data_IF_177607738080
#
_entry.id   IF_177607738080
#
_cell.length_a   1.000
_cell.length_b   1.000
_cell.length_c   1.000
_cell.angle_alpha   90.00
_cell.angle_beta   90.00
_cell.angle_gamma   90.00
#
_symmetry.space_group_name_H-M   'P 1'
#
loop_
_entity.id
_entity.type
_entity.pdbx_description
1 polymer ?
#
# COMPACT_ATOMS: atom_id res chain seq x y z
N UNK A 1 16.78 4.84 21.04
CA UNK A 1 15.94 5.89 22.07
C UNK A 1 15.56 6.80 21.29
N UNK A 2 15.51 7.78 21.48
CA UNK A 2 14.97 9.08 21.23
C UNK A 2 14.47 9.54 19.90
N UNK A 3 15.40 8.96 18.67
CA UNK A 3 14.62 9.15 17.11
C UNK A 3 13.45 7.85 17.26
N UNK A 4 13.14 6.65 17.54
CA UNK A 4 12.24 5.53 17.75
C UNK A 4 11.32 6.45 18.17
N UNK A 5 11.18 7.22 19.40
CA UNK A 5 10.11 7.50 19.99
C UNK A 5 9.05 8.87 19.16
N UNK A 6 10.34 9.98 18.38
CA UNK A 6 10.03 11.02 18.08
C UNK A 6 9.09 10.31 16.24
N UNK A 7 9.72 9.24 15.67
CA UNK A 7 9.06 8.54 14.91
C UNK A 7 7.68 7.94 15.32
N UNK A 8 7.16 7.56 16.41
CA UNK A 8 6.36 7.11 16.85
C UNK A 8 6.39 5.52 16.78
N UNK A 9 7.25 5.25 16.89
CA UNK A 9 7.73 3.81 16.98
C UNK A 9 7.34 2.84 18.05
N UNK A 10 7.77 2.17 18.35
CA UNK A 10 8.17 0.75 19.49
C UNK A 10 9.49 0.80 19.60
N UNK A 11 10.01 0.95 20.95
CA UNK A 11 11.12 0.89 21.42
C UNK A 11 11.42 -0.56 22.24
N UNK A 12 12.42 -1.84 21.88
CA UNK A 12 12.38 -2.58 22.70
C UNK A 12 14.03 -3.18 21.81
N UNK A 13 14.68 -3.10 23.31
CA UNK A 13 15.78 -3.38 23.09
C UNK A 13 16.07 -4.90 23.50
N UNK A 14 16.80 -5.74 22.57
CA UNK A 14 17.46 -7.04 22.84
C UNK A 14 18.41 -7.29 22.99
N UNK A 15 19.09 -8.25 23.57
CA UNK A 15 20.51 -8.58 23.97
C UNK A 15 20.88 -9.70 23.40
N UNK A 16 20.42 -10.22 22.07
CA UNK A 16 20.99 -10.32 20.78
C UNK A 16 21.06 -9.56 19.48
N UNK A 17 21.50 -10.16 18.43
CA UNK A 17 21.63 -9.31 17.41
C UNK A 17 20.97 -10.09 16.69
N UNK A 18 20.54 -9.37 15.60
CA UNK A 18 19.25 -9.71 14.80
C UNK A 18 18.15 -8.98 14.68
N UNK A 19 16.96 -9.13 15.88
CA UNK A 19 15.95 -8.05 15.56
C UNK A 19 15.73 -6.87 15.51
N UNK A 20 14.84 -6.05 14.75
CA UNK A 20 15.04 -4.11 15.22
C UNK A 20 15.01 -3.94 16.71
N UNK A 21 15.49 -3.18 17.51
CA UNK A 21 15.58 -2.52 18.38
C UNK A 21 14.28 -1.59 18.36
N UNK A 22 14.01 -0.76 17.32
CA UNK A 22 12.92 0.20 16.93
C UNK A 22 12.00 -0.34 15.59
N UNK A 23 10.73 -0.34 15.92
CA UNK A 23 9.97 -1.60 14.80
C UNK A 23 8.41 -0.31 14.95
N UNK A 24 7.70 -0.21 13.75
CA UNK A 24 6.81 0.09 13.75
C UNK A 24 5.61 -0.63 14.62
N UNK A 25 4.89 0.83 15.08
CA UNK A 25 3.53 0.70 15.89
C UNK A 25 2.54 0.37 15.11
N UNK A 26 1.61 0.07 15.84
CA UNK A 26 -0.11 -0.16 14.42
C UNK A 26 -0.67 1.20 13.80
N UNK A 27 0.07 2.09 14.47
CA UNK A 27 -0.40 3.47 14.17
C UNK A 27 -0.02 3.84 13.06
N UNK A 28 0.72 2.98 12.65
CA UNK A 28 1.46 3.25 10.76
C UNK A 28 0.84 3.18 9.84
N UNK A 29 0.72 3.52 8.73
CA UNK A 29 -0.15 2.43 7.58
C UNK A 29 -0.94 3.30 7.82
N UNK A 30 -1.90 3.29 6.42
CA UNK A 30 -3.80 3.17 6.87
C UNK A 30 -4.38 2.72 6.48
N UNK A 31 -5.81 3.36 6.79
CA UNK A 31 -6.82 3.12 7.23
C UNK A 31 -7.81 2.80 5.55
N UNK A 32 -8.71 1.41 4.85
CA UNK A 32 -9.50 1.79 3.96
C UNK A 32 -10.55 2.68 4.58
N UNK A 33 -10.69 3.26 3.81
CA UNK A 33 -12.34 4.63 3.47
C UNK A 33 -13.46 4.37 2.84
N UNK A 34 -12.76 3.94 1.65
CA UNK A 34 -13.89 3.22 0.65
C UNK A 34 -13.29 1.73 -0.45
N UNK A 35 -14.24 0.96 -0.44
CA UNK A 35 -13.98 0.01 -1.52
C UNK A 35 -15.26 0.51 -2.84
N UNK A 36 -14.83 0.07 -4.10
CA UNK A 36 -15.66 -0.25 -4.90
C UNK A 36 -15.11 -1.02 -6.17
N UNK A 37 -16.10 -2.03 -6.42
CA UNK A 37 -16.06 -2.99 -7.38
C UNK A 37 -16.14 -2.15 -9.51
N UNK A 38 -14.95 -2.84 -9.71
CA UNK A 38 -14.72 -2.22 -10.90
C UNK A 38 -15.11 -3.40 -12.15
N UNK A 39 -15.25 -3.54 -13.28
CA UNK A 39 -15.56 -4.12 -14.17
C UNK A 39 -13.79 -5.29 -14.06
N UNK A 40 -12.59 -4.30 -14.02
CA UNK A 40 -11.42 -5.30 -13.98
C UNK A 40 -11.08 -5.54 -12.42
N UNK A 41 -11.86 -5.19 -11.41
CA UNK A 41 -11.69 -5.83 -9.92
C UNK A 41 -11.89 -5.17 -9.05
N UNK A 42 -10.90 -4.31 -8.06
CA UNK A 42 -11.61 -3.23 -6.91
C UNK A 42 -10.94 -1.88 -6.98
N UNK A 43 -11.37 -0.78 -7.05
CA UNK A 43 -10.52 0.02 -6.25
C UNK A 43 -10.88 0.61 -4.86
N UNK A 44 -9.61 0.63 -4.27
CA UNK A 44 -9.74 1.20 -2.65
C UNK A 44 -9.32 2.22 -2.32
N UNK A 45 -10.13 3.08 -1.29
CA UNK A 45 -9.59 4.32 -1.25
C UNK A 45 -8.97 4.28 0.32
N UNK A 46 -7.45 4.64 0.44
CA UNK A 46 -6.83 4.27 1.53
C UNK A 46 -6.47 6.39 2.01
N UNK A 47 -7.14 6.19 3.41
CA UNK A 47 -6.40 7.09 3.97
C UNK A 47 -5.35 7.06 5.25
N UNK A 48 -4.05 7.64 5.09
CA UNK A 48 -3.05 7.75 6.35
C UNK A 48 -3.33 7.91 7.50
N UNK A 49 -2.69 7.15 8.88
CA UNK A 49 -3.24 7.08 10.10
C UNK A 49 -2.05 8.21 10.62
N UNK A 50 -2.69 8.88 11.60
CA UNK A 50 -2.01 10.12 12.19
C UNK A 50 -1.00 9.17 12.52
N UNK A 51 0.53 9.25 11.86
CA UNK A 51 1.54 9.04 12.67
C UNK A 51 2.66 9.99 12.51
N UNK A 52 3.48 10.22 13.01
CA UNK A 52 4.82 11.36 12.68
C UNK A 52 5.42 10.70 11.24
N UNK A 53 5.49 11.69 10.52
CA UNK A 53 6.57 11.42 9.34
C UNK A 53 8.06 10.90 9.87
N UNK A 54 8.09 9.79 8.61
CA UNK A 54 9.67 9.37 9.15
C UNK A 54 10.67 9.81 8.12
N UNK A 55 10.28 10.77 6.43
CA UNK A 55 11.18 11.27 5.81
C UNK A 55 10.41 12.30 4.95
N UNK A 56 9.37 12.71 5.75
CA UNK A 56 8.47 14.07 4.89
C UNK A 56 7.74 13.24 3.76
N UNK A 57 6.97 14.48 3.35
CA UNK A 57 6.19 14.02 2.10
C UNK A 57 5.48 13.04 1.96
N UNK A 58 4.69 13.16 2.82
CA UNK A 58 3.59 11.92 3.17
C UNK A 58 2.26 12.01 2.38
N UNK A 59 1.62 10.80 1.65
CA UNK A 59 0.66 11.14 0.98
C UNK A 59 -0.68 11.15 1.75
N UNK A 60 -1.24 11.60 1.93
CA UNK A 60 -2.43 11.50 2.91
C UNK A 60 -3.78 10.89 2.30
N UNK A 61 -3.63 10.43 1.16
CA UNK A 61 -4.59 9.59 0.31
C UNK A 61 -4.20 8.99 -0.60
N UNK A 62 -4.28 7.53 -0.80
CA UNK A 62 -3.71 6.79 -1.86
C UNK A 62 -4.92 5.95 -2.36
N UNK A 63 -4.67 5.75 -3.73
CA UNK A 63 -5.53 5.25 -4.31
C UNK A 63 -4.82 3.66 -4.85
N UNK A 64 -5.35 2.72 -3.93
CA UNK A 64 -4.81 1.44 -4.67
C UNK A 64 -6.10 0.21 -5.34
N UNK A 65 -5.48 0.25 -6.59
CA UNK A 65 -6.09 -0.50 -7.91
C UNK A 65 -5.77 -1.34 -7.70
N UNK A 66 -6.96 -2.91 -7.73
CA UNK A 66 -6.63 -4.41 -7.80
C UNK A 66 -7.27 -4.86 -8.68
N UNK A 67 -6.62 -5.17 -9.61
CA UNK A 67 -6.78 -6.30 -11.02
C UNK A 67 -7.57 -7.71 -11.46
N UNK A 68 -7.63 -8.15 -11.64
CA UNK A 68 -7.82 -9.25 -11.89
C UNK A 68 -8.06 -9.78 -13.56
N UNK A 69 -6.50 -9.72 -13.36
CA UNK A 69 -5.70 -9.64 -15.11
C UNK A 69 -6.05 -11.31 -15.63
N UNK A 70 -5.52 -12.27 -14.78
CA UNK A 70 -5.42 -13.50 -15.27
C UNK A 70 -5.76 -14.68 -13.87
N UNK A 71 -6.64 -15.73 -14.58
CA UNK A 71 -6.78 -16.90 -13.72
C UNK A 71 -5.63 -16.94 -12.29
N UNK A 72 -4.34 -17.11 -12.91
CA UNK A 72 -2.94 -16.74 -11.93
C UNK A 72 -2.28 -15.09 -11.96
N UNK A 73 -2.84 -14.48 -12.24
CA UNK A 73 -2.23 -13.31 -12.17
C UNK A 73 -3.22 -11.87 -11.49
N UNK A 74 -2.67 -11.49 -10.04
CA UNK A 74 -3.54 -10.51 -9.81
C UNK A 74 -2.02 -9.59 -9.91
N UNK A 75 -2.63 -7.96 -10.30
CA UNK A 75 -2.04 -6.84 -10.29
C UNK A 75 -2.51 -5.52 -9.07
N UNK A 76 -1.42 -5.04 -8.36
CA UNK A 76 -1.69 -4.41 -7.70
C UNK A 76 -0.85 -3.10 -7.40
N UNK A 77 -1.51 -1.99 -7.77
CA UNK A 77 -1.31 -0.99 -8.00
C UNK A 77 -1.84 0.38 -6.78
N UNK A 78 -0.49 0.81 -6.28
CA UNK A 78 -1.31 2.20 -4.97
C UNK A 78 -0.32 3.34 -5.88
N UNK A 79 -1.19 4.19 -6.36
CA UNK A 79 -1.24 5.71 -6.68
C UNK A 79 -2.01 7.22 -6.07
N UNK A 80 -1.10 8.14 -5.92
CA UNK A 80 -1.81 9.32 -5.68
C UNK A 80 -2.58 9.62 -6.36
N UNK A 81 -3.89 10.07 -6.24
CA UNK A 81 -5.47 10.39 -6.85
C UNK A 81 -4.79 11.84 -7.23
N UNK A 82 -4.19 12.65 -6.15
CA UNK A 82 -4.27 14.09 -6.48
C UNK A 82 -3.37 14.15 -7.40
N UNK A 83 -1.57 14.17 -7.50
CA UNK A 83 -0.95 13.94 -8.11
C UNK A 83 -0.45 12.90 -9.18
N UNK A 84 -0.14 12.87 -10.50
CA UNK A 84 0.71 12.13 -11.22
C UNK A 84 1.91 11.80 -10.68
N UNK A 85 2.12 10.54 -10.09
CA UNK A 85 3.86 10.19 -10.27
C UNK A 85 4.19 9.35 -11.15
N UNK A 86 5.63 9.34 -11.52
CA UNK A 86 6.14 8.56 -11.99
C UNK A 86 5.82 7.14 -12.15
N UNK A 87 5.32 6.64 -13.49
CA UNK A 87 5.48 5.52 -13.93
C UNK A 87 6.34 4.98 -14.86
N UNK A 88 6.70 3.51 -14.23
CA UNK A 88 7.61 2.85 -15.88
C UNK A 88 6.96 3.18 -16.92
N UNK A 89 7.64 3.47 -18.24
CA UNK A 89 7.24 3.89 -19.74
C UNK A 89 8.03 1.91 -19.97
N UNK A 90 7.43 1.17 -19.87
CA UNK A 90 7.56 -0.37 -19.75
C UNK A 90 7.26 -0.78 -21.43
N UNK A 91 8.21 -1.22 -21.97
CA UNK A 91 8.21 -1.80 -23.47
C UNK A 91 6.99 -2.99 -23.59
N UNK A 92 7.24 -3.81 -23.10
CA UNK A 92 6.03 -4.49 -23.35
C UNK A 92 4.83 -4.83 -21.99
N UNK A 93 5.00 -3.89 -21.20
CA UNK A 93 3.95 -4.13 -20.47
C UNK A 93 3.00 -3.08 -20.27
N UNK A 94 1.92 -3.38 -20.61
CA UNK A 94 0.91 -2.04 -21.22
C UNK A 94 -0.29 -1.83 -20.46
N UNK A 95 -1.35 -1.05 -20.02
CA UNK A 95 -2.68 -1.24 -19.39
C UNK A 95 -3.50 -2.28 -19.46
N UNK A 96 -3.78 -2.91 -18.57
CA UNK A 96 -4.90 -3.51 -18.78
C UNK A 96 -6.18 -3.34 -19.32
N UNK A 97 -6.27 -4.30 -20.33
CA UNK A 97 -7.99 -3.47 -20.69
C UNK A 97 -9.21 -4.59 -20.79
N UNK A 98 -8.94 -5.25 -20.15
CA UNK A 98 -10.34 -7.03 -20.18
C UNK A 98 -10.41 -6.45 -18.95
N UNK A 99 -11.63 -7.40 -18.82
CA UNK A 99 -12.52 -7.40 -17.43
C UNK A 99 -12.04 -8.24 -16.57
N UNK A 100 -12.56 -8.55 -15.22
CA UNK A 100 -11.90 -9.34 -14.71
C UNK A 100 -12.14 -11.04 -15.03
N UNK A 101 -10.65 -11.85 -14.62
CA UNK A 101 -10.79 -13.09 -15.18
C UNK A 101 -11.73 -14.08 -14.14
N UNK A 102 -12.17 -15.29 -14.26
CA UNK A 102 -11.92 -15.80 -13.06
C UNK A 102 -11.00 -16.47 -12.22
N UNK A 103 -10.70 -15.69 -11.20
CA UNK A 103 -9.68 -16.11 -10.31
C UNK A 103 -9.02 -17.51 -9.48
N UNK A 104 -7.83 -18.42 -9.92
CA UNK A 104 -7.59 -19.38 -9.12
C UNK A 104 -7.38 -18.69 -7.69
N UNK A 105 -7.58 -17.57 -7.42
CA UNK A 105 -7.58 -17.10 -5.74
C UNK A 105 -8.07 -16.42 -5.35
N UNK A 106 -8.25 -16.17 -4.27
CA UNK A 106 -9.67 -14.91 -3.14
C UNK A 106 -8.66 -13.73 -2.76
N UNK A 107 -9.10 -12.54 -2.94
CA UNK A 107 -8.48 -11.12 -2.28
C UNK A 107 -9.25 -10.72 -0.91
N UNK A 108 -8.57 -10.96 0.09
CA UNK A 108 -9.17 -10.09 0.74
C UNK A 108 -8.50 -8.61 1.80
N UNK A 109 -9.28 -7.34 1.91
CA UNK A 109 -9.02 -6.41 2.17
C UNK A 109 -9.04 -5.72 3.37
#
# INVERSE_FOLDING_TARGET
QRLCRSRGCCWSPHGHAGPPWCFFSTRHGYRVSRVRNTPDGLEVSLSRLPAPSLFGNDVGSVRLRVQFQTHNRLRLQFSDPKSRRFEVPHEHVGPFAGSASEPGYDVEI
#
